data_IF_711579686120
#
_entry.id   IF_711579686120
#
_cell.length_a   1.000
_cell.length_b   1.000
_cell.length_c   1.000
_cell.angle_alpha   90.00
_cell.angle_beta   90.00
_cell.angle_gamma   90.00
#
_symmetry.space_group_name_H-M   'P 1'
#
loop_
_entity.id
_entity.type
_entity.pdbx_description
1 polymer ?
#
# COMPACT_ATOMS: atom_id res chain seq x y z
N UNK A 1 6.38 -23.40 4.83
CA UNK A 1 7.55 -22.44 4.22
C UNK A 1 6.83 -20.90 4.38
N UNK A 2 7.73 -19.78 5.00
CA UNK A 2 6.85 -18.72 4.66
C UNK A 2 7.38 -17.86 3.41
N UNK A 3 5.96 -17.68 2.74
CA UNK A 3 5.94 -16.67 1.23
C UNK A 3 7.17 -15.56 1.55
N UNK A 4 7.58 -15.24 -0.02
CA UNK A 4 8.76 -14.13 0.39
C UNK A 4 8.03 -12.83 0.80
N UNK A 5 6.48 -12.82 0.47
CA UNK A 5 6.15 -11.50 1.10
C UNK A 5 5.85 -11.23 3.05
N UNK A 6 5.73 -12.88 3.93
CA UNK A 6 5.49 -13.14 4.86
C UNK A 6 7.28 -12.81 5.58
N UNK A 7 8.30 -13.59 4.81
CA UNK A 7 9.35 -12.80 4.88
C UNK A 7 9.70 -11.16 5.05
N UNK A 8 9.33 -10.83 3.95
CA UNK A 8 9.43 -9.77 3.87
C UNK A 8 8.63 -8.42 4.74
N UNK A 9 7.61 -8.63 5.75
CA UNK A 9 7.19 -8.37 6.41
C UNK A 9 7.93 -8.55 8.26
N UNK A 10 8.06 -9.79 7.90
CA UNK A 10 8.61 -9.85 9.44
C UNK A 10 10.16 -9.90 9.28
N UNK A 11 10.84 -9.03 8.47
CA UNK A 11 12.13 -8.45 8.29
C UNK A 11 13.13 -9.89 8.01
N UNK A 12 13.32 -10.53 7.93
CA UNK A 12 13.93 -11.48 7.01
C UNK A 12 14.78 -11.51 5.26
N UNK A 13 15.57 -12.02 5.11
CA UNK A 13 16.05 -12.12 3.73
C UNK A 13 15.09 -12.54 3.15
N UNK A 14 14.34 -11.79 1.94
CA UNK A 14 13.74 -12.19 1.27
C UNK A 14 14.12 -11.87 -0.59
N UNK A 15 13.38 -12.29 -1.31
CA UNK A 15 13.93 -12.00 -2.70
C UNK A 15 12.58 -10.98 -3.07
N UNK A 16 13.62 -9.91 -3.52
CA UNK A 16 12.64 -8.83 -4.44
C UNK A 16 11.77 -8.98 -5.12
N UNK A 17 12.59 -9.66 -6.54
CA UNK A 17 11.90 -10.31 -7.66
C UNK A 17 10.87 -11.41 -7.59
N UNK A 18 10.47 -11.63 -5.99
CA UNK A 18 9.02 -12.55 -6.18
C UNK A 18 8.30 -11.88 -6.86
N UNK A 19 7.49 -13.43 -7.76
CA UNK A 19 6.22 -12.71 -8.57
C UNK A 19 5.18 -11.95 -7.80
N UNK A 20 4.66 -12.22 -6.84
CA UNK A 20 3.72 -11.86 -5.49
C UNK A 20 4.01 -9.84 -5.54
N UNK A 21 5.77 -10.08 -5.02
CA UNK A 21 5.70 -8.54 -4.93
C UNK A 21 5.91 -7.86 -5.60
N UNK A 22 6.42 -8.56 -6.97
CA UNK A 22 6.60 -7.77 -8.11
C UNK A 22 4.87 -7.59 -8.47
N UNK A 23 4.29 -7.94 -8.15
CA UNK A 23 2.60 -7.17 -9.06
C UNK A 23 2.50 -6.25 -8.37
N UNK A 24 2.13 -6.86 -6.55
CA UNK A 24 1.96 -5.97 -5.69
C UNK A 24 2.49 -4.21 -5.65
N UNK A 25 3.90 -4.65 -6.07
CA UNK A 25 4.45 -3.33 -6.05
C UNK A 25 4.12 -2.55 -7.49
N UNK A 26 3.85 -3.07 -9.19
CA UNK A 26 3.11 -2.64 -9.77
C UNK A 26 1.80 -1.83 -10.01
N UNK A 27 1.46 -2.45 -8.88
CA UNK A 27 -0.48 -2.27 -8.88
C UNK A 27 -0.30 -0.90 -7.81
N UNK A 28 0.54 -0.85 -6.96
CA UNK A 28 0.98 0.22 -5.94
C UNK A 28 1.46 1.30 -6.28
N UNK A 29 2.62 1.55 -8.07
CA UNK A 29 2.88 2.30 -8.67
C UNK A 29 1.75 2.68 -9.32
N UNK A 30 0.81 2.17 -9.69
CA UNK A 30 -0.30 2.13 -10.85
C UNK A 30 -1.08 3.31 -9.98
N UNK A 31 -1.20 3.18 -9.05
CA UNK A 31 -1.90 3.70 -7.58
C UNK A 31 -1.61 5.41 -7.37
N UNK A 32 -0.34 5.19 -7.29
CA UNK A 32 0.68 6.20 -6.79
C UNK A 32 0.58 7.34 -8.02
N UNK A 33 0.73 6.96 -9.23
CA UNK A 33 0.70 7.72 -10.37
C UNK A 33 -0.59 8.08 -10.59
N UNK A 34 -1.63 7.62 -10.42
CA UNK A 34 -2.86 8.24 -10.89
C UNK A 34 -3.13 9.24 -9.96
N UNK A 35 -3.05 8.80 -8.21
CA UNK A 35 -3.39 9.90 -7.65
C UNK A 35 -2.20 11.24 -7.59
N UNK A 36 -1.07 10.91 -8.29
CA UNK A 36 -0.44 11.99 -8.71
C UNK A 36 -0.48 12.85 -9.56
N UNK A 37 -1.55 12.06 -10.73
CA UNK A 37 -1.97 12.89 -11.72
C UNK A 37 -3.31 13.72 -11.57
N UNK A 38 -4.06 13.27 -10.28
CA UNK A 38 -5.37 13.60 -10.14
C UNK A 38 -5.72 15.07 -10.06
N UNK A 39 -6.64 15.91 -10.81
CA UNK A 39 -6.64 17.31 -10.05
C UNK A 39 -7.25 17.98 -8.79
N UNK A 40 -6.17 18.77 -8.72
CA UNK A 40 -6.60 19.81 -6.51
C UNK A 40 -8.29 19.72 -6.86
N UNK A 41 -9.30 19.56 -7.64
CA UNK A 41 -10.40 19.90 -7.16
C UNK A 41 -11.22 18.33 -6.85
N UNK A 42 -10.09 17.05 -7.68
CA UNK A 42 -11.10 15.78 -7.03
C UNK A 42 -10.46 15.01 -5.80
N UNK A 43 -10.75 16.04 -4.77
CA UNK A 43 -10.64 15.25 -3.48
C UNK A 43 -11.35 13.36 -3.33
N UNK A 44 -12.13 13.75 -3.77
CA UNK A 44 -12.97 12.51 -3.43
C UNK A 44 -12.23 11.00 -4.36
N UNK A 45 -12.11 11.50 -5.89
CA UNK A 45 -11.26 10.77 -6.07
C UNK A 45 -9.83 10.31 -5.58
N UNK A 46 -9.14 11.14 -4.86
CA UNK A 46 -7.82 10.91 -4.33
C UNK A 46 -8.05 10.53 -2.89
N UNK A 47 -8.95 10.52 -2.37
CA UNK A 47 -9.60 9.51 -1.23
C UNK A 47 -9.64 8.64 -1.25
N UNK A 48 -10.44 7.91 -2.67
CA UNK A 48 -10.95 6.72 -3.11
C UNK A 48 -9.43 5.84 -3.04
N UNK A 49 -8.72 6.94 -4.16
CA UNK A 49 -7.18 5.75 -4.39
C UNK A 49 -6.43 5.75 -3.29
N UNK A 50 -6.12 6.62 -1.79
CA UNK A 50 -5.48 6.49 -1.11
C UNK A 50 -6.35 5.72 -0.08
N UNK A 51 -7.57 5.38 0.28
CA UNK A 51 -8.28 4.17 0.40
C UNK A 51 -7.74 3.12 0.11
N UNK A 52 -7.24 2.58 -1.22
CA UNK A 52 -6.70 1.39 -2.06
C UNK A 52 -5.40 1.15 -1.97
N UNK A 53 -4.61 2.10 -1.85
CA UNK A 53 -3.03 2.25 -1.64
C UNK A 53 -2.84 2.09 -0.13
N UNK A 54 -3.31 2.50 0.64
CA UNK A 54 -3.00 2.10 2.53
C UNK A 54 -3.92 1.86 2.74
N UNK A 55 -3.59 0.45 3.56
CA UNK A 55 -4.30 -0.78 4.53
C UNK A 55 -3.74 -0.31 5.54
N UNK A 56 -4.23 0.72 6.38
CA UNK A 56 -3.58 0.78 7.54
C UNK A 56 -4.24 0.02 8.25
N UNK A 57 -4.25 -0.69 9.35
CA UNK A 57 -4.34 -1.44 10.50
C UNK A 57 -4.70 -0.11 11.41
N UNK A 58 -5.80 0.96 11.77
CA UNK A 58 -5.73 1.78 13.05
C UNK A 58 -5.19 1.56 14.28
N UNK A 59 -4.28 1.96 14.34
CA UNK A 59 -3.84 1.26 15.69
C UNK A 59 -4.62 2.62 17.28
N UNK A 60 -4.45 3.25 16.54
CA UNK A 60 -5.82 4.56 16.97
C UNK A 60 -6.81 4.79 17.50
N UNK A 61 -7.28 3.77 18.03
CA UNK A 61 -8.75 3.64 18.80
C UNK A 61 -8.30 3.57 19.74
N UNK A 62 -8.30 4.54 20.80
CA UNK A 62 -8.63 4.86 22.26
C UNK A 62 -7.47 5.78 22.85
N UNK A 63 -7.97 6.59 22.68
CA UNK A 63 -7.59 8.21 24.36
C UNK A 63 -8.89 9.21 23.96
N UNK A 64 -9.79 8.81 24.40
CA UNK A 64 -10.53 9.51 24.93
C UNK A 64 -9.67 10.66 25.96
N UNK A 65 -10.04 12.32 25.70
CA UNK A 65 -10.13 13.27 26.37
C UNK A 65 -10.89 12.55 27.40
#
# INVERSE_FOLDING_TARGET
MRSEKEKMLAGDFYNANDKELVREREYARELTFEFNNTRPGEKRKKEEILRRLIIAKCSCRGKSL
#
